data_IF_000015838815
#
_entry.id   IF_000015838815
#
_cell.length_a   1.000
_cell.length_b   1.000
_cell.length_c   1.000
_cell.angle_alpha   90.00
_cell.angle_beta   90.00
_cell.angle_gamma   90.00
#
_symmetry.space_group_name_H-M   'P 1'
#
loop_
_entity.id
_entity.type
_entity.pdbx_description
1 polymer ?
#
# COMPACT_ATOMS: atom_id res chain seq x y z
N UNK A 1 31.31 -24.66 -4.59
CA UNK A 1 30.38 -25.31 -5.67
C UNK A 1 28.87 -24.95 -5.27
N UNK A 2 28.50 -24.56 -5.96
CA UNK A 2 26.88 -24.38 -6.36
C UNK A 2 26.00 -24.09 -5.15
N UNK A 3 25.38 -23.26 -5.21
CA UNK A 3 23.85 -23.14 -5.02
C UNK A 3 23.00 -23.72 -5.78
N UNK A 4 21.22 -23.79 -5.62
CA UNK A 4 20.56 -24.44 -6.04
C UNK A 4 19.71 -25.18 -5.00
N UNK A 5 18.36 -25.66 -4.65
CA UNK A 5 16.89 -25.38 -4.64
C UNK A 5 16.27 -25.27 -3.60
N UNK A 6 15.55 -24.28 -2.95
CA UNK A 6 14.00 -24.01 -3.23
C UNK A 6 13.41 -22.98 -2.57
N UNK A 7 13.06 -21.70 -2.53
CA UNK A 7 11.81 -21.17 -3.55
C UNK A 7 10.53 -21.86 -2.07
N UNK A 8 10.31 -20.48 -1.99
CA UNK A 8 8.75 -20.17 -1.39
C UNK A 8 8.52 -19.87 0.28
N UNK A 9 8.85 -18.97 1.16
CA UNK A 9 7.90 -18.01 1.49
C UNK A 9 8.90 -16.42 1.65
N UNK A 10 8.43 -15.73 0.92
CA UNK A 10 7.87 -14.30 0.88
C UNK A 10 7.05 -13.74 1.58
N UNK A 11 7.46 -13.85 2.89
CA UNK A 11 6.85 -12.37 3.24
C UNK A 11 5.89 -12.61 4.52
N UNK A 12 5.35 -13.75 5.09
CA UNK A 12 3.96 -13.57 5.82
C UNK A 12 4.97 -13.57 7.03
N UNK A 13 5.06 -11.95 7.63
CA UNK A 13 5.36 -11.64 9.10
C UNK A 13 4.15 -11.18 9.84
N UNK A 14 4.33 -12.39 10.40
CA UNK A 14 3.30 -12.34 11.62
C UNK A 14 2.76 -11.24 12.02
N UNK A 15 1.13 -11.61 11.61
CA UNK A 15 0.13 -10.70 12.21
C UNK A 15 0.75 -10.32 13.56
N UNK A 16 1.16 -9.22 13.59
CA UNK A 16 1.11 -8.73 15.26
C UNK A 16 -0.46 -8.40 15.75
N UNK A 17 -0.65 -8.69 16.86
CA UNK A 17 -1.72 -8.75 17.55
C UNK A 17 -2.84 -7.13 17.28
N UNK A 18 -3.59 -6.83 16.39
CA UNK A 18 -4.39 -5.22 16.66
C UNK A 18 -4.28 -4.45 17.35
N UNK A 19 -3.68 -3.52 17.85
CA UNK A 19 -3.38 -2.63 18.34
C UNK A 19 -4.64 -1.71 18.12
N UNK A 20 -5.39 -0.86 19.13
CA UNK A 20 -6.64 -0.75 18.85
C UNK A 20 -6.59 0.40 17.96
N UNK A 21 -7.57 0.09 17.22
CA UNK A 21 -7.70 0.99 15.67
C UNK A 21 -7.87 2.53 15.32
N UNK A 22 -7.35 3.07 16.69
CA UNK A 22 -7.25 4.44 17.30
C UNK A 22 -6.76 5.34 15.82
N UNK A 23 -5.81 4.92 14.93
CA UNK A 23 -5.11 5.53 14.00
C UNK A 23 -4.73 4.77 12.87
N UNK A 24 -4.95 5.33 11.65
CA UNK A 24 -4.69 4.73 10.58
C UNK A 24 -3.20 5.31 9.94
N UNK A 25 -2.84 3.53 9.80
CA UNK A 25 -0.77 3.29 10.08
C UNK A 25 -0.62 3.82 8.22
N UNK A 26 -1.70 3.66 7.23
CA UNK A 26 -1.39 3.43 5.67
C UNK A 26 -0.75 5.00 5.25
N UNK A 27 -1.08 5.89 5.60
CA UNK A 27 -0.93 7.35 5.02
C UNK A 27 0.46 7.54 4.13
N UNK A 28 1.55 6.58 4.59
CA UNK A 28 2.93 6.56 3.60
C UNK A 28 2.56 5.74 2.46
N UNK A 29 2.94 6.00 1.10
CA UNK A 29 2.81 4.85 0.23
C UNK A 29 4.21 4.63 0.06
N UNK A 30 3.92 3.16 -0.37
CA UNK A 30 5.11 2.56 -0.49
C UNK A 30 5.73 3.10 -1.54
N UNK A 31 7.47 2.90 -1.57
CA UNK A 31 8.61 3.44 -2.77
C UNK A 31 7.82 3.29 -3.88
N UNK A 32 7.79 4.02 -4.68
CA UNK A 32 7.61 3.98 -6.53
C UNK A 32 8.18 3.23 -7.23
N UNK A 33 9.27 2.94 -6.70
CA UNK A 33 10.10 2.03 -7.68
C UNK A 33 9.72 0.25 -7.18
N UNK A 34 9.00 0.08 -5.64
CA UNK A 34 9.02 -1.31 -5.38
C UNK A 34 7.93 -1.67 -5.54
N UNK A 35 6.37 -0.39 -6.33
CA UNK A 35 5.37 -0.79 -7.04
C UNK A 35 5.03 -1.11 -8.24
N UNK A 36 6.34 -0.51 -8.98
CA UNK A 36 5.83 -0.85 -10.38
C UNK A 36 7.34 -1.88 -10.96
N UNK A 37 8.65 -2.18 -9.72
CA UNK A 37 9.55 -2.97 -9.95
C UNK A 37 9.19 -4.58 -10.15
N UNK A 38 9.51 -5.08 -10.96
CA UNK A 38 9.90 -6.41 -11.53
C UNK A 38 7.80 -7.16 -12.27
N UNK A 39 6.77 -6.42 -12.06
CA UNK A 39 5.54 -7.12 -12.81
C UNK A 39 5.70 -6.78 -14.00
N UNK A 40 4.80 -7.15 -15.53
CA UNK A 40 4.40 -7.10 -16.58
C UNK A 40 3.88 -5.44 -16.68
N UNK A 41 3.89 -5.10 -17.08
CA UNK A 41 2.78 -3.42 -17.54
C UNK A 41 1.26 -3.85 -17.58
N UNK A 42 0.90 -5.25 -17.30
CA UNK A 42 -0.44 -5.66 -17.31
C UNK A 42 -1.31 -5.40 -15.95
N UNK A 43 0.06 -5.67 -14.70
CA UNK A 43 -0.99 -5.81 -13.48
C UNK A 43 -1.33 -3.98 -12.66
N UNK A 44 -2.55 -4.06 -12.35
CA UNK A 44 -2.71 -3.13 -11.50
C UNK A 44 -2.50 -3.29 -10.12
N UNK A 45 -1.14 -2.01 -9.82
CA UNK A 45 -0.40 -1.69 -8.37
C UNK A 45 -1.31 -0.84 -7.72
N UNK A 46 -2.01 -1.37 -6.49
CA UNK A 46 -2.36 0.07 -5.77
C UNK A 46 -1.61 0.48 -4.67
N UNK A 47 -0.40 1.42 -4.42
CA UNK A 47 0.60 2.09 -4.19
C UNK A 47 0.47 2.68 -2.70
N UNK A 48 -1.05 2.16 -2.03
CA UNK A 48 -2.03 2.17 -0.71
C UNK A 48 -2.26 1.42 -0.26
N UNK A 49 -1.96 0.07 -0.77
CA UNK A 49 -2.92 -1.25 -0.74
C UNK A 49 -2.70 -1.51 0.75
N UNK A 50 -1.71 -0.61 1.98
CA UNK A 50 -1.89 -0.71 3.44
C UNK A 50 -2.76 0.01 3.87
N UNK A 51 -3.32 1.17 3.28
CA UNK A 51 -4.39 2.07 3.69
C UNK A 51 -5.78 1.57 3.36
N UNK A 52 -5.96 0.86 2.00
CA UNK A 52 -6.69 0.55 1.15
C UNK A 52 -7.43 -0.92 2.47
N UNK A 53 -6.48 -1.64 2.97
CA UNK A 53 -7.09 -2.84 3.15
C UNK A 53 -7.38 -2.51 4.87
N UNK A 54 -6.90 -1.50 5.92
CA UNK A 54 -7.62 -0.97 6.77
C UNK A 54 -8.11 -0.27 6.61
N UNK A 55 -8.68 0.46 5.89
CA UNK A 55 -10.01 0.72 5.33
C UNK A 55 -11.34 -0.26 5.46
N UNK A 56 -10.88 -1.39 4.96
CA UNK A 56 -11.71 -2.31 4.38
C UNK A 56 -12.12 -3.16 6.16
N UNK A 57 -10.57 -3.12 6.74
CA UNK A 57 -11.01 -3.92 8.08
C UNK A 57 -12.21 -2.70 9.00
N UNK A 58 -11.77 -1.75 8.76
CA UNK A 58 -12.83 -0.85 9.39
C UNK A 58 -14.21 -1.45 9.37
N UNK A 59 -14.57 -0.85 7.80
CA UNK A 59 -15.72 -1.55 7.90
C UNK A 59 -16.74 -2.41 7.87
N UNK A 60 -15.45 -3.88 8.11
CA UNK A 60 -16.06 -4.96 8.88
C UNK A 60 -16.15 -5.10 9.86
N UNK A 61 -15.42 -4.64 10.39
CA UNK A 61 -15.53 -4.23 12.10
C UNK A 61 -17.17 -3.32 12.65
N UNK A 62 -17.42 -2.47 11.84
CA UNK A 62 -18.50 -1.56 12.09
C UNK A 62 -19.78 -1.82 10.91
N UNK A 63 -20.07 -2.80 10.35
CA UNK A 63 -20.96 -3.41 9.86
C UNK A 63 -21.32 -2.43 8.59
N UNK A 64 -19.79 -2.08 7.92
CA UNK A 64 -20.04 -1.16 6.71
C UNK A 64 -20.73 0.40 6.98
N UNK A 65 -21.04 0.25 7.99
CA UNK A 65 -20.66 1.76 8.59
C UNK A 65 -19.35 3.05 8.15
N UNK A 66 -19.78 3.67 6.69
CA UNK A 66 -18.99 4.59 6.12
C UNK A 66 -17.98 5.88 7.27
N UNK A 67 -19.51 6.37 7.89
CA UNK A 67 -19.31 7.22 8.85
C UNK A 67 -17.89 7.05 10.06
N UNK A 68 -17.93 6.02 10.46
CA UNK A 68 -17.14 5.48 11.80
C UNK A 68 -15.45 5.32 10.81
N UNK A 69 -15.48 5.17 9.39
CA UNK A 69 -14.21 4.68 8.64
C UNK A 69 -13.37 5.90 8.43
N UNK A 70 -14.18 7.44 8.63
CA UNK A 70 -13.93 8.64 7.62
C UNK A 70 -12.04 8.61 7.84
N UNK A 71 -11.75 8.51 9.02
CA UNK A 71 -10.03 8.52 9.17
C UNK A 71 -9.18 7.51 8.33
N UNK A 72 -9.37 6.36 8.20
CA UNK A 72 -9.27 5.33 7.58
C UNK A 72 -9.33 6.07 5.83
N UNK A 73 -10.39 6.85 5.19
CA UNK A 73 -10.55 6.54 4.28
C UNK A 73 -9.55 7.97 3.87
N UNK A 74 -9.71 9.09 4.68
CA UNK A 74 -8.45 9.73 4.67
C UNK A 74 -7.38 9.68 4.30
N UNK A 75 -6.41 8.76 5.44
CA UNK A 75 -5.76 7.95 5.01
C UNK A 75 -5.48 7.68 3.36
N UNK A 76 -5.95 6.99 2.94
CA UNK A 76 -6.07 6.28 1.36
C UNK A 76 -6.12 7.70 0.21
N UNK A 77 -6.99 8.22 0.93
CA UNK A 77 -6.73 9.37 0.13
C UNK A 77 -5.41 10.36 -0.10
N UNK A 78 -4.71 10.43 1.30
CA UNK A 78 -3.77 10.95 1.33
C UNK A 78 -2.47 10.56 0.74
N UNK A 79 -2.06 9.21 0.74
CA UNK A 79 -1.66 8.58 0.22
C UNK A 79 -1.59 8.94 -1.23
N UNK A 80 -3.07 8.36 -1.86
CA UNK A 80 -3.05 8.12 -2.96
C UNK A 80 -2.46 9.86 -3.92
N UNK A 81 -2.83 11.00 -3.38
CA UNK A 81 -2.69 12.17 -3.35
C UNK A 81 -0.60 12.43 -3.20
N UNK A 82 -0.16 11.98 -2.41
CA UNK A 82 1.12 11.87 -2.35
C UNK A 82 1.87 11.09 -3.51
N UNK A 83 1.42 10.11 -3.70
CA UNK A 83 2.01 8.94 -4.93
C UNK A 83 1.67 9.89 -6.24
N UNK A 84 0.71 10.53 -6.63
CA UNK A 84 0.60 11.22 -7.74
C UNK A 84 0.77 12.39 -7.72
N UNK A 85 1.72 13.00 -6.23
CA UNK A 85 2.29 14.25 -6.52
C UNK A 85 4.08 13.45 -7.28
N UNK A 86 4.04 12.42 -6.37
CA UNK A 86 6.24 12.31 -6.95
C UNK A 86 5.65 11.77 -7.73
N UNK A 87 4.84 10.82 -8.79
CA UNK A 87 4.91 10.38 -10.05
C UNK A 87 4.60 11.95 -10.84
N UNK A 88 4.27 12.57 -10.43
CA UNK A 88 4.20 13.98 -11.62
C UNK A 88 5.49 14.85 -11.25
N UNK A 89 6.18 14.50 -10.50
CA UNK A 89 7.55 15.18 -9.56
C UNK A 89 8.56 14.24 -10.75
N UNK A 90 8.40 12.88 -10.35
CA UNK A 90 9.91 11.54 -11.12
C UNK A 90 9.30 12.10 -12.82
N UNK A 91 8.31 12.07 -13.40
CA UNK A 91 7.92 12.81 -14.64
C UNK A 91 9.08 14.45 -15.02
N UNK A 92 8.19 15.01 -14.23
CA UNK A 92 8.96 16.69 -14.49
C UNK A 92 10.59 16.65 -14.17
N UNK A 93 11.33 15.65 -13.28
CA UNK A 93 12.50 15.52 -13.33
C UNK A 93 13.13 14.41 -14.23
N UNK A 94 12.29 14.06 -15.04
CA UNK A 94 13.05 13.06 -16.05
C UNK A 94 13.36 11.67 -15.45
N UNK A 95 12.88 11.30 -14.39
CA UNK A 95 13.31 10.19 -13.55
C UNK A 95 12.18 9.18 -14.37
N UNK A 96 12.99 8.04 -15.45
CA UNK A 96 12.01 7.37 -16.47
C UNK A 96 11.59 6.30 -15.17
N UNK A 97 10.02 6.03 -14.95
CA UNK A 97 9.45 5.21 -14.33
C UNK A 97 9.09 4.57 -14.93
N UNK A 98 10.04 2.88 -15.44
CA UNK A 98 10.44 1.96 -15.91
C UNK A 98 9.30 0.88 -15.84
#
# INVERSE_FOLDING_TARGET
MSTLEEAKARKSAPSAPPAPLTAPSGQTPASYNETLGGKGASSFRDPCEIARQESMKCLDRNSYDRSKCTDFFQAYRDCKGTWLNQRREDRRAGKETA
#
